data_IF_277979493960
#
_entry.id   IF_277979493960
#
_cell.length_a   1.000
_cell.length_b   1.000
_cell.length_c   1.000
_cell.angle_alpha   90.00
_cell.angle_beta   90.00
_cell.angle_gamma   90.00
#
_symmetry.space_group_name_H-M   'P 1'
#
loop_
_entity.id
_entity.type
_entity.pdbx_description
1 polymer ?
#
# COMPACT_ATOMS: atom_id res chain seq x y z
N UNK A 1 -2.64 -8.08 -20.34
CA UNK A 1 -1.53 -6.96 -20.55
C UNK A 1 -2.02 -5.72 -21.13
N UNK A 2 -1.94 -4.61 -20.56
CA UNK A 2 -2.21 -3.33 -21.11
C UNK A 2 -1.94 -2.41 -21.48
N UNK A 3 -1.11 -1.64 -22.20
CA UNK A 3 -0.20 -0.69 -22.33
C UNK A 3 -0.65 0.70 -22.76
N UNK A 4 -0.34 1.41 -21.72
CA UNK A 4 -0.97 2.58 -21.17
C UNK A 4 -0.32 3.65 -21.79
N UNK A 5 -0.40 4.75 -22.17
CA UNK A 5 0.53 6.20 -22.28
C UNK A 5 0.62 6.63 -21.48
N UNK A 6 1.59 7.21 -20.89
CA UNK A 6 1.61 8.59 -19.55
C UNK A 6 2.26 9.62 -20.08
N UNK A 7 1.70 10.99 -20.15
CA UNK A 7 2.73 12.00 -19.66
C UNK A 7 3.74 12.15 -18.91
N UNK A 8 5.20 12.42 -18.79
CA UNK A 8 5.94 12.41 -17.97
C UNK A 8 6.80 13.56 -18.30
N UNK A 9 6.82 14.23 -17.85
CA UNK A 9 7.59 15.66 -17.71
C UNK A 9 7.07 16.17 -19.66
N UNK A 10 6.11 16.20 -20.24
CA UNK A 10 5.93 16.68 -21.76
C UNK A 10 6.46 15.66 -22.50
N UNK A 11 6.93 14.09 -21.94
CA UNK A 11 7.36 12.93 -22.73
C UNK A 11 6.06 11.78 -22.80
N UNK A 12 5.69 11.46 -23.65
CA UNK A 12 5.13 10.54 -23.64
C UNK A 12 5.34 8.99 -23.74
N UNK A 13 5.18 8.29 -22.65
CA UNK A 13 6.15 7.18 -22.21
C UNK A 13 5.05 5.96 -21.96
N UNK A 14 5.35 5.50 -22.99
CA UNK A 14 4.40 3.84 -22.41
C UNK A 14 5.22 2.48 -21.52
N UNK A 15 3.59 2.64 -20.58
CA UNK A 15 4.10 1.97 -19.17
C UNK A 15 2.75 0.39 -19.75
N UNK A 16 3.54 -0.32 -18.75
CA UNK A 16 2.73 -1.84 -18.30
C UNK A 16 1.83 -1.62 -17.11
N UNK A 17 0.37 -1.85 -17.70
CA UNK A 17 -0.72 -1.55 -16.65
C UNK A 17 -0.63 -3.19 -16.06
N UNK A 18 -0.51 -3.29 -14.81
CA UNK A 18 -0.61 -4.59 -14.56
C UNK A 18 -1.98 -4.64 -13.15
N UNK A 19 -2.90 -5.08 -13.51
CA UNK A 19 -4.58 -5.36 -12.97
C UNK A 19 -3.83 -5.86 -11.36
N UNK A 20 -3.99 -5.10 -10.13
CA UNK A 20 -3.74 -5.83 -8.96
C UNK A 20 -5.42 -5.63 -8.38
N UNK A 21 -5.35 -6.53 -7.07
CA UNK A 21 -6.27 -6.96 -6.56
C UNK A 21 -7.00 -5.18 -5.56
N UNK A 22 -8.29 -4.81 -5.48
CA UNK A 22 -8.53 -3.44 -5.14
C UNK A 22 -8.70 -3.85 -3.63
N UNK A 23 -8.33 -4.56 -2.81
CA UNK A 23 -8.36 -4.70 -1.30
C UNK A 23 -7.30 -4.16 -0.84
N UNK A 24 -7.64 -3.70 0.52
CA UNK A 24 -6.86 -2.40 0.99
C UNK A 24 -5.48 -2.62 1.58
N UNK A 25 -4.92 -4.09 0.59
CA UNK A 25 -3.28 -4.38 0.56
C UNK A 25 -2.94 -3.89 -1.07
N UNK A 26 -3.83 -3.09 -1.71
CA UNK A 26 -2.98 -2.67 -2.76
C UNK A 26 -2.27 -1.99 -3.24
N UNK A 27 -1.70 -0.94 -2.34
CA UNK A 27 -0.66 -0.39 -2.49
C UNK A 27 0.59 -1.11 -2.00
N UNK A 28 0.86 -2.19 -1.04
CA UNK A 28 1.84 -3.50 -0.34
C UNK A 28 1.98 -4.42 -1.57
N UNK A 29 0.82 -4.85 -2.02
CA UNK A 29 0.50 -5.69 -3.83
C UNK A 29 1.08 -5.17 -4.82
N UNK A 30 1.05 -4.02 -4.90
CA UNK A 30 1.86 -3.17 -6.13
C UNK A 30 3.43 -2.70 -5.90
N UNK A 31 3.94 -2.83 -4.32
CA UNK A 31 4.90 -2.64 -4.32
C UNK A 31 5.83 -4.06 -4.38
N UNK A 32 5.49 -5.17 -3.63
CA UNK A 32 5.67 -6.27 -3.87
C UNK A 32 5.74 -6.86 -5.28
N UNK A 33 5.12 -6.44 -6.16
CA UNK A 33 5.36 -6.89 -7.74
C UNK A 33 6.44 -5.87 -8.54
N UNK A 34 6.04 -4.74 -7.85
CA UNK A 34 7.66 -3.87 -8.60
C UNK A 34 9.04 -4.23 -7.83
N UNK A 35 9.46 -5.22 -7.13
CA UNK A 35 10.30 -5.14 -6.28
C UNK A 35 10.83 -6.73 -6.44
N UNK A 36 9.96 -7.53 -6.69
CA UNK A 36 9.77 -9.36 -6.71
C UNK A 36 8.69 -10.14 -7.70
N UNK A 37 8.32 -9.14 -8.94
CA UNK A 37 7.59 -9.37 -9.91
C UNK A 37 6.39 -10.45 -9.87
N UNK A 38 6.05 -10.48 -8.44
CA UNK A 38 4.45 -10.68 -7.66
C UNK A 38 3.92 -10.71 -6.55
N UNK A 39 2.86 -10.20 -6.23
CA UNK A 39 1.97 -9.79 -5.46
C UNK A 39 2.41 -11.08 -3.66
N UNK A 40 2.91 -12.09 -4.13
CA UNK A 40 2.72 -13.23 -2.96
C UNK A 40 3.97 -12.65 -1.92
N UNK A 41 4.80 -11.65 -1.74
CA UNK A 41 5.15 -11.25 -0.62
C UNK A 41 4.86 -10.22 -0.50
N UNK A 42 3.11 -9.34 -0.73
CA UNK A 42 2.55 -8.40 0.22
C UNK A 42 3.02 -8.37 1.81
N UNK A 43 2.75 -9.34 2.51
CA UNK A 43 2.91 -9.19 3.94
C UNK A 43 4.19 -9.02 4.15
N UNK A 44 5.20 -9.92 3.44
CA UNK A 44 6.37 -9.58 3.85
C UNK A 44 6.79 -7.99 3.43
N UNK A 45 6.68 -7.31 2.28
CA UNK A 45 6.87 -6.07 2.18
C UNK A 45 6.15 -4.86 3.24
N UNK A 46 4.87 -4.93 3.26
CA UNK A 46 4.65 -4.62 4.72
C UNK A 46 5.28 -4.28 5.95
N UNK A 47 5.18 -5.86 6.58
CA UNK A 47 6.23 -6.13 7.59
C UNK A 47 7.82 -5.07 7.82
N UNK A 48 8.35 -4.98 6.29
CA UNK A 48 9.51 -4.64 6.23
C UNK A 48 9.52 -3.09 6.52
N UNK A 49 8.15 -2.46 5.62
CA UNK A 49 7.87 -1.15 5.84
C UNK A 49 7.95 -0.74 7.24
N UNK A 50 7.02 -1.14 7.74
CA UNK A 50 6.08 -0.69 8.91
C UNK A 50 7.75 -1.04 10.23
N UNK A 51 8.39 -1.79 10.08
CA UNK A 51 9.66 -1.81 10.79
C UNK A 51 10.90 -0.97 10.21
N UNK A 52 11.01 -0.31 9.00
CA UNK A 52 11.75 0.24 8.91
C UNK A 52 11.04 1.88 9.19
N UNK A 53 9.81 1.98 9.23
CA UNK A 53 9.13 3.22 9.58
C UNK A 53 9.14 3.86 11.25
N UNK A 54 9.07 1.98 12.42
CA UNK A 54 9.00 2.38 13.45
C UNK A 54 10.65 2.40 13.82
N UNK A 55 11.48 1.94 12.77
CA UNK A 55 13.38 2.02 13.29
C UNK A 55 13.85 3.83 13.13
N UNK A 56 13.30 4.50 12.19
CA UNK A 56 13.24 5.83 11.93
C UNK A 56 12.10 6.55 12.01
N UNK A 57 11.24 6.51 13.51
CA UNK A 57 10.07 7.19 13.48
C UNK A 57 10.41 8.76 13.53
N UNK A 58 11.68 9.25 14.05
CA UNK A 58 11.35 10.45 14.25
C UNK A 58 11.65 11.79 13.10
N UNK A 59 12.20 10.79 11.94
CA UNK A 59 12.19 11.27 10.79
C UNK A 59 10.74 10.55 9.64
N UNK A 60 10.36 9.72 9.85
CA UNK A 60 9.33 9.27 9.16
C UNK A 60 7.97 9.59 9.54
N UNK A 61 7.73 10.13 10.88
CA UNK A 61 6.29 10.04 11.46
C UNK A 61 5.35 11.13 10.66
N UNK A 62 5.93 12.29 10.44
CA UNK A 62 4.71 13.12 9.66
C UNK A 62 4.62 12.56 8.01
N UNK A 63 5.32 11.47 7.75
CA UNK A 63 4.33 10.52 6.17
C UNK A 63 3.90 9.78 6.85
N UNK A 64 3.87 9.46 7.53
CA UNK A 64 2.48 7.80 8.36
C UNK A 64 0.97 8.64 8.36
N UNK A 65 0.16 8.27 7.75
CA UNK A 65 -1.50 8.79 7.61
C UNK A 65 -2.00 7.77 7.75
N UNK A 66 -2.89 8.43 9.13
CA UNK A 66 -4.23 8.11 9.30
C UNK A 66 -5.05 7.58 7.96
N UNK A 67 -6.58 6.55 8.38
CA UNK A 67 -7.17 6.59 7.70
C UNK A 67 -8.08 8.21 7.63
N UNK A 68 -7.89 9.28 8.61
CA UNK A 68 -8.40 11.00 8.24
C UNK A 68 -7.33 11.46 7.58
N UNK A 69 -6.35 11.02 6.90
CA UNK A 69 -5.43 11.83 6.47
C UNK A 69 -4.71 12.71 7.31
N UNK A 70 -4.52 12.17 8.58
CA UNK A 70 -3.69 13.05 9.56
C UNK A 70 -1.68 12.11 10.13
N UNK A 71 -1.20 12.90 10.54
CA UNK A 71 0.02 11.56 10.83
C UNK A 71 -0.32 10.58 12.05
N UNK A 72 0.04 9.57 12.24
CA UNK A 72 -0.02 8.71 13.54
C UNK A 72 0.70 9.52 14.77
N UNK A 73 -0.45 9.44 16.02
CA UNK A 73 0.35 10.21 16.75
C UNK A 73 1.51 9.10 18.14
N UNK A 74 1.86 8.27 17.74
CA UNK A 74 2.16 7.26 18.60
C UNK A 74 2.78 5.77 17.24
N UNK A 75 4.26 5.94 17.52
CA UNK A 75 4.93 4.70 17.04
C UNK A 75 4.00 3.92 17.28
N UNK A 76 3.11 3.41 18.45
CA UNK A 76 2.11 1.90 18.93
C UNK A 76 1.35 2.06 17.84
N UNK A 77 0.63 3.05 18.01
CA UNK A 77 -0.54 3.11 17.04
C UNK A 77 -0.11 2.59 15.85
N UNK A 78 0.42 3.46 14.90
CA UNK A 78 1.12 2.91 13.43
C UNK A 78 1.87 1.47 13.36
N UNK A 79 2.34 0.75 14.41
CA UNK A 79 2.68 -0.64 14.30
C UNK A 79 1.52 -1.76 14.69
N UNK A 80 0.29 -1.14 15.44
CA UNK A 80 -0.73 -2.17 15.19
C UNK A 80 -1.62 -2.14 14.00
N UNK A 81 -1.87 -1.09 13.49
CA UNK A 81 -2.68 -0.41 12.46
C UNK A 81 -2.07 -1.52 10.88
N UNK A 82 -0.73 -0.56 10.84
CA UNK A 82 -0.50 -1.61 9.92
C UNK A 82 0.44 -2.64 9.28
N UNK A 83 0.48 -3.20 11.31
CA UNK A 83 1.10 -4.93 10.89
C UNK A 83 -0.55 -5.50 10.84
N UNK A 84 -2.17 -4.95 10.38
CA UNK A 84 -2.94 -6.03 9.91
C UNK A 84 -3.13 -6.39 8.34
N UNK A 85 -3.53 -7.35 8.21
CA UNK A 85 -3.21 -8.57 7.17
C UNK A 85 -4.18 -7.60 5.86
N UNK A 86 -5.46 -6.74 6.35
CA UNK A 86 -5.69 -5.62 5.87
C UNK A 86 -6.54 -4.49 6.47
N UNK A 87 -5.66 -3.37 6.04
CA UNK A 87 -6.48 -2.27 6.27
C UNK A 87 -7.99 -2.55 6.78
N UNK A 88 -8.59 -2.18 7.54
CA UNK A 88 -10.06 -1.90 7.62
C UNK A 88 -10.85 -1.40 6.82
N UNK A 89 -10.15 -0.94 5.66
CA UNK A 89 -11.33 0.34 4.58
C UNK A 89 -11.50 -1.15 3.58
N UNK A 90 -11.40 -2.43 3.94
CA UNK A 90 -12.47 -2.67 3.02
C UNK A 90 -13.44 -3.21 3.57
N UNK A 91 -14.23 -1.85 3.45
CA UNK A 91 -15.68 -1.71 4.21
C UNK A 91 -16.45 -3.04 5.32
N UNK A 92 -16.85 -2.19 6.50
CA UNK A 92 -17.29 -3.00 7.18
C UNK A 92 -18.89 -3.26 6.67
N UNK A 93 -19.32 -2.77 5.50
CA UNK A 93 -20.34 -3.13 5.10
C UNK A 93 -20.13 -3.51 3.18
N UNK A 94 -20.15 -4.47 2.48
CA UNK A 94 -20.36 -4.86 1.57
C UNK A 94 -19.68 -6.51 1.11
N UNK A 95 -20.76 -7.22 2.23
CA UNK A 95 -21.38 -8.45 1.88
C UNK A 95 -22.10 -8.37 0.16
N UNK A 96 -21.26 -8.50 -0.29
CA UNK A 96 -21.80 -9.29 -1.80
C UNK A 96 -21.45 -9.91 -2.49
N UNK A 97 -22.07 -10.97 -2.20
CA UNK A 97 -21.54 -12.27 -3.12
C UNK A 97 -21.24 -11.93 -4.34
N UNK A 98 -20.58 -12.91 -4.79
CA UNK A 98 -20.29 -12.44 -6.25
C UNK A 98 -21.40 -14.11 -6.87
N UNK A 99 -22.54 -13.28 -7.48
CA UNK A 99 -22.89 -13.98 -8.12
C UNK A 99 -22.57 -13.02 -9.71
#
# INVERSE_FOLDING_TARGET
>A
MVIETFDIDGVAVPHHVIKITGDGACLFSSLSYLVHCTASLTLRVRADIVRHVSNNWRRLKPYTLTINKVPYRTKRQYIADMSQPYLVTALPNKTTRCD
#
